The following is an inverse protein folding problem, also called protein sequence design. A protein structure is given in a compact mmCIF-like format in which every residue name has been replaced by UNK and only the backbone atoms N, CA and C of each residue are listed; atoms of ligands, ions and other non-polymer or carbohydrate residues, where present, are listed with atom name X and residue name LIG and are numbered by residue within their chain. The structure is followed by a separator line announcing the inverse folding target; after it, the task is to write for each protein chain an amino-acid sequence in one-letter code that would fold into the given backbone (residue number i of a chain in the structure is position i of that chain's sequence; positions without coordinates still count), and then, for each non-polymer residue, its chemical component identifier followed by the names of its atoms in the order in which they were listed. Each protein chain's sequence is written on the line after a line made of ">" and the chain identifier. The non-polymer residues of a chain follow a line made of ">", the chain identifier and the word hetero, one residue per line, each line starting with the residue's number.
data_IF_788048579657
#
_entry.id   IF_788048579657
#
_cell.length_a   1.000
_cell.length_b   1.000
_cell.length_c   1.000
_cell.angle_alpha   90.00
_cell.angle_beta   90.00
_cell.angle_gamma   90.00
#
_symmetry.space_group_name_H-M   'P 1'
#
loop_
_entity.id
_entity.type
_entity.pdbx_description
1 polymer ?
#
# COMPACT_ATOMS: atom_id res chain seq x y z
N UNK A 1 -17.10 -26.98 -1.01
CA UNK A 1 -15.84 -27.11 -1.90
C UNK A 1 -16.02 -25.45 -2.05
N UNK A 2 -15.24 -25.22 -1.49
CA UNK A 2 -14.17 -23.64 -1.85
C UNK A 2 -14.03 -23.42 -3.28
N UNK A 3 -14.56 -23.44 -4.31
CA UNK A 3 -13.45 -23.38 -5.43
C UNK A 3 -12.72 -22.59 -5.60
N UNK A 4 -11.57 -22.79 -6.04
CA UNK A 4 -10.15 -22.14 -6.20
C UNK A 4 -10.13 -21.03 -7.09
N UNK A 5 -11.10 -20.09 -6.62
CA UNK A 5 -10.93 -18.80 -7.59
C UNK A 5 -9.92 -18.20 -7.59
N UNK A 6 -9.04 -19.13 -8.26
CA UNK A 6 -7.60 -18.27 -8.89
C UNK A 6 -7.72 -17.20 -9.47
N UNK A 7 -6.80 -16.07 -9.28
CA UNK A 7 -6.92 -14.57 -10.02
C UNK A 7 -5.84 -14.00 -10.62
N UNK A 8 -5.98 -13.78 -11.81
CA UNK A 8 -4.72 -13.05 -12.39
C UNK A 8 -4.18 -11.75 -12.09
N UNK A 9 -3.00 -11.50 -12.53
CA UNK A 9 -2.62 -10.28 -11.97
C UNK A 9 -3.73 -9.17 -13.17
N UNK A 10 -3.86 -9.21 -14.27
CA UNK A 10 -4.54 -8.64 -15.08
C UNK A 10 -6.17 -8.65 -14.49
N UNK A 11 -6.74 -9.80 -14.05
CA UNK A 11 -8.06 -9.32 -13.28
C UNK A 11 -7.61 -8.41 -11.92
N UNK A 12 -6.64 -8.58 -11.32
CA UNK A 12 -6.21 -8.01 -9.78
C UNK A 12 -6.53 -6.42 -10.58
N UNK A 13 -5.80 -6.02 -10.90
CA UNK A 13 -5.28 -4.09 -11.48
C UNK A 13 -6.59 -3.33 -11.85
N UNK A 14 -7.32 -4.12 -12.32
CA UNK A 14 -8.58 -3.92 -12.91
C UNK A 14 -9.70 -3.98 -11.73
N UNK A 15 -9.18 -3.68 -10.39
CA UNK A 15 -10.27 -3.57 -9.18
C UNK A 15 -9.59 -2.33 -8.56
N UNK A 16 -10.99 -1.75 -7.82
CA UNK A 16 -11.04 -0.81 -7.15
C UNK A 16 -10.10 -0.91 -5.57
N UNK A 17 -9.08 -0.16 -5.30
CA UNK A 17 -8.82 -0.05 -3.73
C UNK A 17 -9.46 0.55 -3.18
N UNK A 18 -10.24 0.42 -2.12
CA UNK A 18 -10.94 0.89 -1.09
C UNK A 18 -10.99 0.92 0.09
N UNK A 19 -10.70 1.75 0.62
CA UNK A 19 -10.35 2.10 2.41
C UNK A 19 -11.43 1.01 3.31
N UNK A 20 -11.66 0.75 4.48
CA UNK A 20 -12.58 0.29 5.40
C UNK A 20 -13.32 1.21 5.49
N UNK A 21 -12.95 3.06 5.92
CA UNK A 21 -13.69 3.93 5.67
C UNK A 21 -14.61 3.99 4.32
N UNK A 22 -14.42 3.65 2.96
CA UNK A 22 -15.04 4.12 1.93
C UNK A 22 -14.20 4.82 0.83
N UNK A 23 -13.27 5.29 1.48
CA UNK A 23 -12.29 5.78 0.68
C UNK A 23 -11.59 5.50 -0.61
N UNK A 24 -12.15 5.94 -1.81
CA UNK A 24 -10.86 5.24 -2.98
C UNK A 24 -9.60 5.77 -3.38
N UNK A 25 -9.05 4.73 -3.47
CA UNK A 25 -7.54 5.36 -3.69
C UNK A 25 -6.81 4.70 -5.12
N UNK A 26 -7.55 4.55 -5.82
CA UNK A 26 -7.54 3.93 -7.42
C UNK A 26 -7.44 2.61 -7.29
N UNK A 27 -6.57 2.05 -8.71
CA UNK A 27 -6.41 1.06 -8.97
C UNK A 27 -5.19 0.65 -8.65
N UNK A 28 -4.61 -0.96 -8.48
CA UNK A 28 -3.55 -0.87 -8.25
C UNK A 28 -2.49 -0.86 -9.57
N UNK A 29 -1.15 -0.47 -9.26
CA UNK A 29 -0.35 0.30 -9.90
C UNK A 29 0.86 -1.32 -10.29
N UNK A 30 1.09 -1.31 -8.73
CA UNK A 30 2.19 -2.63 -9.24
C UNK A 30 1.92 -3.53 -8.20
N UNK A 31 2.59 -4.95 -8.38
CA UNK A 31 2.20 -5.91 -7.43
C UNK A 31 3.41 -6.07 -6.75
N UNK A 32 4.56 -6.37 -5.57
CA UNK A 32 5.12 -6.61 -4.79
C UNK A 32 5.15 -7.82 -4.36
N UNK A 33 6.27 -8.96 -4.69
CA UNK A 33 6.58 -10.42 -4.31
C UNK A 33 7.97 -10.32 -3.83
N UNK A 34 8.10 -11.39 -3.15
CA UNK A 34 9.28 -11.42 -2.45
C UNK A 34 10.12 -12.58 -3.22
N UNK A 35 11.08 -12.28 -3.77
CA UNK A 35 12.22 -13.40 -3.94
C UNK A 35 11.80 -14.31 -3.29
N UNK A 36 12.73 -14.44 -2.07
CA UNK A 36 13.08 -15.77 -1.32
C UNK A 36 12.03 -16.23 -0.87
N UNK A 37 10.53 -15.71 -0.25
CA UNK A 37 9.44 -16.69 -0.13
C UNK A 37 8.88 -16.50 -1.40
N UNK A 38 8.79 -16.48 -2.61
CA UNK A 38 8.26 -16.43 -3.77
C UNK A 38 6.57 -16.46 -3.68
N UNK A 39 6.45 -15.38 -2.68
CA UNK A 39 4.71 -15.02 -2.06
C UNK A 39 4.74 -13.25 -2.59
N UNK A 40 3.50 -13.41 -3.19
CA UNK A 40 2.64 -11.79 -2.83
C UNK A 40 3.43 -11.00 -1.33
N UNK A 41 3.83 -10.00 -1.81
CA UNK A 41 3.92 -9.36 -0.22
C UNK A 41 3.13 -8.07 -0.15
N UNK A 42 2.47 -7.57 -1.43
CA UNK A 42 1.12 -6.65 -1.04
C UNK A 42 1.52 -5.78 -2.61
N UNK A 43 0.14 -4.66 -2.80
CA UNK A 43 0.40 -4.48 -3.62
C UNK A 43 0.15 -2.77 -3.69
N UNK A 44 0.58 -1.59 -4.70
CA UNK A 44 1.22 -0.68 -4.31
C UNK A 44 -0.37 -0.02 -5.63
N UNK A 45 -1.05 1.20 -4.62
CA UNK A 45 -1.56 1.92 -5.26
C UNK A 45 -1.77 3.61 -5.51
N UNK A 46 -1.94 4.23 -6.07
CA UNK A 46 -2.26 5.28 -5.96
C UNK A 46 -2.72 6.48 -4.98
N UNK A 47 -1.63 7.17 -4.13
CA UNK A 47 -2.04 8.06 -2.96
C UNK A 47 -2.26 9.27 -3.08
N UNK A 48 -3.27 10.45 -2.74
CA UNK A 48 -3.68 11.69 -2.44
C UNK A 48 -4.46 11.81 -4.35
N UNK A 49 -5.02 12.98 -4.09
CA UNK A 49 -5.90 13.32 -5.09
C UNK A 49 -5.28 13.75 -6.58
N UNK A 50 -5.36 13.24 -7.89
CA UNK A 50 -4.54 13.87 -9.16
C UNK A 50 -4.79 15.68 -9.45
N UNK A 51 -4.01 16.28 -8.30
CA UNK A 51 -3.87 17.90 -8.58
C UNK A 51 -2.76 17.93 -9.77
N UNK A 52 -2.87 18.86 -10.97
CA UNK A 52 -2.21 19.23 -12.13
C UNK A 52 -0.48 19.99 -11.56
N UNK A 53 -0.09 20.11 -10.55
CA UNK A 53 1.17 20.48 -10.52
C UNK A 53 1.77 19.45 -9.00
N UNK A 54 0.80 18.73 -8.70
CA UNK A 54 1.48 17.38 -7.51
C UNK A 54 1.97 15.88 -8.37
N UNK A 55 2.98 15.24 -7.80
CA UNK A 55 3.40 14.10 -8.42
C UNK A 55 2.55 13.16 -7.38
N UNK A 56 1.78 12.11 -7.91
CA UNK A 56 0.87 11.38 -7.26
C UNK A 56 1.89 9.94 -6.38
N UNK A 57 1.83 10.80 -5.09
CA UNK A 57 2.33 9.18 -4.51
C UNK A 57 1.91 8.15 -4.45
N UNK A 58 2.70 7.08 -4.42
CA UNK A 58 2.32 5.60 -4.24
C UNK A 58 2.30 5.34 -2.71
N UNK A 59 1.31 4.56 -2.14
CA UNK A 59 0.91 3.61 -1.30
C UNK A 59 1.64 2.27 -1.48
N UNK A 60 2.08 1.82 -0.59
CA UNK A 60 2.20 0.10 -0.47
C UNK A 60 1.63 -0.53 0.51
N UNK A 61 0.66 -1.15 0.03
CA UNK A 61 -0.11 -2.02 1.21
C UNK A 61 0.08 -3.21 0.72
N UNK A 62 0.66 -3.94 2.45
CA UNK A 62 1.11 -5.19 2.63
C UNK A 62 -0.18 -6.03 2.40
N UNK A 63 0.18 -7.16 2.16
CA UNK A 63 -1.01 -8.31 1.90
C UNK A 63 -1.55 -8.42 3.52
N UNK A 64 -0.93 -8.65 4.42
CA UNK A 64 -1.79 -8.51 5.78
C UNK A 64 -2.91 -7.35 6.16
N UNK A 65 -2.75 -6.09 5.44
CA UNK A 65 -3.92 -5.16 5.87
C UNK A 65 -5.04 -5.19 4.43
N UNK A 66 -4.86 -6.44 3.33
CA UNK A 66 -6.00 -6.92 2.61
C UNK A 66 -7.14 -7.58 3.24
N UNK A 67 -8.17 -6.68 3.57
CA UNK A 67 -9.38 -7.35 3.92
C UNK A 67 -10.00 -8.05 3.20
N UNK A 68 -10.14 -8.19 2.17
CA UNK A 68 -11.12 -8.64 1.31
C UNK A 68 -10.71 -8.74 -0.29
N UNK A 69 -10.84 -9.13 -1.14
CA UNK A 69 -10.06 -9.20 -2.67
C UNK A 69 -11.80 -9.60 -3.28
N UNK A 70 -12.47 -8.87 -3.58
CA UNK A 70 -13.94 -9.38 -4.19
C UNK A 70 -13.84 -9.27 -5.72
N UNK A 71 -15.02 -9.17 -6.42
CA UNK A 71 -14.75 -9.60 -7.61
C UNK A 71 -15.11 -7.80 -8.49
N UNK A 72 -14.82 -6.56 -7.49
CA UNK A 72 -14.74 -5.73 -8.28
C UNK A 72 -13.47 -4.77 -7.13
N UNK A 73 -13.91 -5.06 -6.08
CA UNK A 73 -12.92 -4.18 -5.09
C UNK A 73 -11.91 -4.97 -4.26
N UNK A 74 -11.00 -4.08 -4.18
CA UNK A 74 -10.11 -4.60 -3.13
C UNK A 74 -10.04 -3.93 -1.87
N UNK A 75 -10.92 -4.48 -0.40
CA UNK A 75 -10.73 -3.70 0.52
C UNK A 75 -9.58 -3.50 1.47
N UNK A 76 -9.16 -2.99 1.89
CA UNK A 76 -7.49 -2.29 2.71
C UNK A 76 -8.32 -1.50 3.72
N UNK A 77 -7.10 -2.24 4.86
CA UNK A 77 -7.33 -1.21 6.15
C UNK A 77 -5.99 -0.38 6.41
N UNK A 78 -6.37 0.70 5.97
CA UNK A 78 -5.37 2.04 5.72
C UNK A 78 -5.68 2.99 7.02
N UNK A 79 -4.76 2.79 8.11
CA UNK A 79 -5.50 3.92 9.19
C UNK A 79 -4.60 5.05 8.67
N UNK A 80 -5.43 6.48 9.02
CA UNK A 80 -4.67 7.54 8.55
C UNK A 80 -3.71 8.04 9.92
N UNK A 81 -2.70 8.49 9.46
CA UNK A 81 -1.49 8.97 10.62
C UNK A 81 -2.10 9.89 11.54
N UNK A 82 -3.06 9.80 12.70
CA UNK A 82 -3.70 10.72 13.71
C UNK A 82 -2.24 11.43 14.34
N UNK A 83 -1.48 11.79 13.69
CA UNK A 83 -0.36 13.00 14.15
C UNK A 83 -0.65 14.12 13.48
N UNK A 84 -1.09 15.07 14.14
CA UNK A 84 -0.57 16.76 13.48
C UNK A 84 0.32 16.78 12.61
N UNK A 85 0.38 17.90 11.67
CA UNK A 85 1.09 18.28 10.63
C UNK A 85 2.30 18.74 10.72
N UNK A 86 3.02 18.22 11.37
CA UNK A 86 4.49 18.32 11.37
C UNK A 86 5.18 18.41 10.08
N UNK A 87 5.97 19.41 9.92
CA UNK A 87 6.06 19.68 8.48
C UNK A 87 7.63 19.21 8.36
N UNK A 88 7.60 17.72 8.39
CA UNK A 88 9.02 16.66 8.82
C UNK A 88 8.99 15.99 8.18
N UNK A 89 9.98 15.72 6.95
CA UNK A 89 10.28 14.77 5.85
C UNK A 89 10.12 13.44 6.02
N UNK A 90 10.47 13.24 7.67
CA UNK A 90 10.94 11.88 8.45
C UNK A 90 9.77 11.46 9.60
N UNK A 91 8.51 11.29 9.49
CA UNK A 91 7.62 10.91 10.21
C UNK A 91 8.10 9.27 11.16
N UNK A 92 9.34 8.52 10.65
CA UNK A 92 9.89 7.08 10.94
C UNK A 92 10.38 7.74 12.33
N UNK A 93 11.30 8.94 12.40
CA UNK A 93 11.32 8.69 14.24
C UNK A 93 11.52 9.24 15.50
N UNK A 94 9.72 9.31 15.01
CA UNK A 94 8.80 9.73 15.50
C UNK A 94 8.14 8.30 16.78
N UNK A 95 8.54 7.99 17.87
CA UNK A 95 8.56 6.59 18.98
C UNK A 95 7.28 6.43 18.95
N UNK A 96 6.46 7.72 18.79
CA UNK A 96 4.97 6.80 18.17
C UNK A 96 3.96 6.78 17.09
N UNK A 97 4.78 6.30 16.44
CA UNK A 97 4.27 5.75 15.07
C UNK A 97 4.77 3.82 15.04
N UNK A 98 3.67 3.28 14.89
CA UNK A 98 3.29 2.23 14.97
C UNK A 98 3.70 1.10 13.60
N UNK A 99 4.16 1.94 12.77
CA UNK A 99 5.22 1.42 11.77
C UNK A 99 3.84 1.15 10.67
N UNK A 100 2.31 1.45 10.93
CA UNK A 100 1.53 1.06 10.50
C UNK A 100 0.48 2.07 10.15
N UNK A 101 0.94 3.21 10.05
CA UNK A 101 -0.26 4.12 9.41
C UNK A 101 -0.08 4.62 7.96
N UNK A 102 -0.98 5.26 7.05
CA UNK A 102 -0.80 5.81 5.59
C UNK A 102 0.61 6.14 5.32
N UNK A 103 0.98 6.95 6.32
CA UNK A 103 2.44 7.77 5.62
C UNK A 103 3.44 6.69 6.14
N UNK A 104 3.37 5.91 7.29
CA UNK A 104 4.68 4.67 7.25
C UNK A 104 4.36 4.04 6.29
N UNK A 105 3.25 3.99 5.09
CA UNK A 105 3.12 2.62 4.06
C UNK A 105 3.63 3.73 2.60
N UNK A 106 3.91 4.72 2.66
CA UNK A 106 4.00 5.54 1.33
C UNK A 106 5.35 4.55 0.80
N UNK A 107 5.43 4.68 -0.48
CA UNK A 107 6.16 3.38 -1.11
C UNK A 107 7.33 4.13 -0.91
N UNK A 108 7.87 5.06 -0.87
CA UNK A 108 9.28 6.13 -0.87
C UNK A 108 9.70 5.99 0.62
N UNK A 109 8.96 5.52 1.78
CA UNK A 109 9.13 5.64 2.74
C UNK A 109 10.20 4.75 3.44
N UNK A 110 11.70 5.56 3.86
CA UNK A 110 12.83 4.95 4.16
C UNK A 110 13.13 3.98 5.07
N UNK A 111 12.11 4.00 6.00
CA UNK A 111 11.62 3.12 7.10
C UNK A 111 11.47 1.74 6.82
N UNK A 112 10.31 1.87 5.43
CA UNK A 112 10.01 0.25 5.11
C UNK A 112 10.72 -0.30 4.21
N UNK A 113 11.99 0.56 3.41
CA UNK A 113 12.74 -0.21 2.26
C UNK A 113 14.27 -0.30 2.96
N UNK A 114 14.74 0.63 4.27
CA UNK A 114 15.96 0.23 4.79
C UNK A 114 16.27 -0.75 5.15
N UNK A 115 15.64 -2.00 4.44
CA UNK A 115 16.15 -3.64 5.16
C UNK A 115 16.57 -3.90 3.28
N UNK A 116 16.02 -3.58 2.21
CA UNK A 116 15.64 -4.05 0.71
C UNK A 116 16.49 -3.47 -0.28
N UNK A 117 17.17 -2.16 -0.38
CA UNK A 117 17.72 -2.07 -1.66
C UNK A 117 19.29 -2.06 -1.41
N UNK A 118 19.65 -1.56 -0.11
CA UNK A 118 20.95 -2.33 0.03
C UNK A 118 21.49 -3.72 -0.65
N UNK A 119 20.80 -4.24 -0.81
CA UNK A 119 21.29 -6.16 -1.18
C UNK A 119 21.19 -6.15 -2.82
N UNK A 120 21.02 -4.99 -3.53
CA UNK A 120 21.01 -5.56 -4.75
C UNK A 120 22.92 -4.51 -5.21
N UNK A 121 23.59 -3.88 -4.57
CA UNK A 121 24.82 -3.76 -4.84
C UNK A 121 25.78 -4.80 -4.24
#
# INVERSE_FOLDING_TARGET
>A
MDESRDMTFSELKEKDVVTVEGNNLGKPVDLVFSLQSQKVRGIVTPYGKRCLFFHSQELYIPYSRIKKIGDDVIIVDVAPCKRKEVSDKDHSYDKRCDGQCDKCMLFDCPSRWKNNYDSYN
#
